data_IF_803985127708
#
_entry.id   IF_803985127708
#
_cell.length_a   1.000
_cell.length_b   1.000
_cell.length_c   1.000
_cell.angle_alpha   90.00
_cell.angle_beta   90.00
_cell.angle_gamma   90.00
#
_symmetry.space_group_name_H-M   'P 1'
#
loop_
_entity.id
_entity.type
_entity.pdbx_description
1 polymer ?
#
# COMPACT_ATOMS: atom_id res chain seq x y z
N UNK A 1 -9.99 -21.81 -2.01
CA UNK A 1 -9.15 -21.39 -1.53
C UNK A 1 -9.78 -21.10 -0.06
N UNK A 2 -8.56 -21.67 0.92
CA UNK A 2 -9.15 -21.83 2.47
C UNK A 2 -9.91 -20.48 3.25
N UNK A 3 -10.92 -20.70 3.95
CA UNK A 3 -11.68 -19.49 4.41
C UNK A 3 -10.86 -18.81 5.29
N UNK A 4 -10.02 -19.17 6.15
CA UNK A 4 -8.92 -19.00 6.89
C UNK A 4 -7.83 -17.89 6.60
N UNK A 5 -7.09 -18.58 4.80
CA UNK A 5 -6.39 -17.81 4.18
C UNK A 5 -7.04 -16.57 3.35
N UNK A 6 -8.42 -16.21 2.97
CA UNK A 6 -9.41 -15.17 2.76
C UNK A 6 -9.15 -14.12 3.69
N UNK A 7 -9.49 -14.51 5.13
CA UNK A 7 -9.32 -13.72 5.93
C UNK A 7 -8.34 -13.07 6.43
N UNK A 8 -6.90 -14.11 6.74
CA UNK A 8 -5.83 -13.15 6.62
C UNK A 8 -5.52 -12.23 5.86
N UNK A 9 -5.43 -12.59 4.22
CA UNK A 9 -5.22 -11.88 3.21
C UNK A 9 -5.97 -10.38 3.24
N UNK A 10 -7.17 -10.50 3.59
CA UNK A 10 -8.12 -9.12 3.68
C UNK A 10 -7.49 -8.78 4.48
N UNK A 11 -7.37 -9.03 5.98
CA UNK A 11 -6.99 -8.30 7.26
C UNK A 11 -5.33 -7.51 6.64
N UNK A 12 -4.91 -8.51 5.83
CA UNK A 12 -3.49 -7.72 5.36
C UNK A 12 -3.69 -6.65 4.58
N UNK A 13 -4.20 -6.39 3.81
CA UNK A 13 -4.70 -6.10 2.74
C UNK A 13 -5.64 -3.98 3.27
N UNK A 14 -6.30 -4.90 4.00
CA UNK A 14 -6.43 -3.51 5.36
C UNK A 14 -5.83 -2.53 6.20
N UNK A 15 -5.16 -3.73 6.93
CA UNK A 15 -4.27 -2.63 7.29
C UNK A 15 -3.47 -2.55 7.10
N UNK A 16 -2.47 -2.92 5.90
CA UNK A 16 -1.97 -2.09 4.98
C UNK A 16 -2.50 -0.35 4.55
N UNK A 17 -4.28 -0.43 3.78
CA UNK A 17 -4.86 0.50 3.08
C UNK A 17 -4.47 1.27 4.56
N UNK A 18 -4.85 1.34 5.45
CA UNK A 18 -5.01 1.83 6.43
C UNK A 18 -3.95 3.01 6.91
N UNK A 19 -2.67 2.05 7.03
CA UNK A 19 -1.46 2.58 6.90
C UNK A 19 -1.05 3.66 6.02
N UNK A 20 -1.69 3.31 4.81
CA UNK A 20 -0.60 3.92 3.29
C UNK A 20 -1.99 5.75 3.95
N UNK A 21 -3.15 5.44 4.24
CA UNK A 21 -4.57 6.39 4.53
C UNK A 21 -4.64 7.39 5.73
N UNK A 22 -3.49 7.24 6.50
CA UNK A 22 -3.72 7.20 7.87
C UNK A 22 -2.20 8.18 7.91
N UNK A 23 -0.82 7.47 8.09
CA UNK A 23 0.45 8.00 7.46
C UNK A 23 0.87 7.89 6.14
N UNK A 24 0.85 8.83 5.25
CA UNK A 24 1.27 8.89 4.11
C UNK A 24 2.30 9.46 3.76
N UNK A 25 2.74 10.38 5.01
CA UNK A 25 4.51 10.71 4.92
C UNK A 25 5.65 9.49 5.10
N UNK A 26 4.85 8.86 6.07
CA UNK A 26 5.74 7.82 6.88
C UNK A 26 5.71 6.60 6.07
N UNK A 27 5.07 6.00 5.33
CA UNK A 27 4.58 5.70 4.11
C UNK A 27 5.23 6.01 2.83
N UNK A 28 5.65 6.74 2.55
CA UNK A 28 6.46 7.82 1.62
C UNK A 28 7.76 7.65 1.66
N UNK A 29 8.30 7.92 3.06
CA UNK A 29 9.65 7.59 3.11
C UNK A 29 10.49 6.26 3.37
N UNK A 30 9.46 5.70 4.15
CA UNK A 30 9.53 4.06 3.68
C UNK A 30 10.04 3.71 2.04
N UNK A 31 8.89 4.00 1.39
CA UNK A 31 9.36 3.49 0.21
C UNK A 31 10.39 4.41 -0.80
N UNK A 32 10.75 5.69 -0.33
CA UNK A 32 11.74 6.55 -0.83
C UNK A 32 12.86 5.38 -0.62
N UNK A 33 12.80 4.98 1.06
CA UNK A 33 14.66 4.43 0.98
C UNK A 33 14.20 3.09 0.75
N UNK A 34 13.11 2.25 0.10
CA UNK A 34 13.21 1.40 -0.11
C UNK A 34 13.44 1.32 -1.70
N UNK A 35 13.17 2.05 -2.41
CA UNK A 35 13.54 2.54 -4.02
C UNK A 35 15.23 3.18 -4.03
N UNK A 36 15.39 3.84 -3.10
CA UNK A 36 17.15 3.98 -2.53
C UNK A 36 17.93 3.00 -2.21
N UNK A 37 17.45 1.94 -2.07
CA UNK A 37 18.18 0.56 -2.14
C UNK A 37 18.30 -0.43 -3.00
N UNK A 38 16.75 -0.31 -3.39
CA UNK A 38 16.50 -1.04 -4.95
C UNK A 38 15.77 -0.86 -6.17
N UNK A 39 17.29 0.28 -6.71
CA UNK A 39 17.05 1.33 -7.76
C UNK A 39 16.49 0.61 -9.44
N UNK A 40 16.33 -1.17 -9.16
CA UNK A 40 15.79 -1.57 -10.16
C UNK A 40 14.38 -1.65 -9.70
N UNK A 41 13.78 -1.81 -9.18
CA UNK A 41 12.37 -1.78 -8.70
C UNK A 41 11.57 -0.47 -8.84
N UNK A 42 12.48 0.85 -8.68
CA UNK A 42 12.28 2.37 -9.19
C UNK A 42 10.63 2.51 -9.95
N UNK A 43 9.37 2.42 -9.39
CA UNK A 43 8.25 2.53 -10.33
C UNK A 43 7.99 4.12 -10.36
N UNK A 44 8.92 4.93 -9.45
CA UNK A 44 8.84 6.74 -9.71
C UNK A 44 9.86 7.26 -8.83
N UNK A 45 10.22 8.15 -9.86
CA UNK A 45 11.30 9.36 -8.85
C UNK A 45 11.44 9.39 -7.03
N UNK A 46 12.17 9.29 -6.46
CA UNK A 46 11.88 9.27 -4.95
C UNK A 46 11.53 10.67 -4.62
N UNK A 47 11.86 12.15 -4.96
CA UNK A 47 11.18 13.06 -5.29
C UNK A 47 9.72 13.36 -5.06
N UNK A 48 9.22 12.19 -5.87
CA UNK A 48 7.58 12.69 -6.77
C UNK A 48 6.78 12.26 -5.24
N UNK A 49 7.43 11.21 -4.88
CA UNK A 49 6.09 10.32 -3.71
C UNK A 49 6.25 11.07 -2.44
N UNK A 50 7.49 12.03 -2.21
CA UNK A 50 7.52 12.80 -0.85
C UNK A 50 6.30 14.03 -0.90
N UNK A 51 5.82 14.37 -2.58
CA UNK A 51 5.03 15.67 -2.82
C UNK A 51 4.10 15.22 -3.21
N UNK A 52 3.53 14.01 -3.16
CA UNK A 52 1.99 13.51 -3.23
C UNK A 52 1.15 12.62 -2.71
N UNK A 53 0.94 13.22 -1.46
CA UNK A 53 0.61 12.25 -0.51
C UNK A 53 -1.10 11.93 -0.77
N UNK A 54 -1.57 12.29 -1.66
CA UNK A 54 -2.89 11.76 -3.07
C UNK A 54 -2.88 11.11 -3.49
N UNK A 55 -1.65 10.10 -3.79
CA UNK A 55 -1.17 9.13 -4.48
C UNK A 55 -1.24 7.95 -3.58
N UNK A 56 -0.67 8.22 -2.59
CA UNK A 56 -0.43 6.77 -1.44
C UNK A 56 -1.75 6.50 -1.20
N UNK A 57 -2.97 7.34 -0.55
CA UNK A 57 -3.83 7.80 -0.02
C UNK A 57 -5.02 6.84 -1.16
N UNK A 58 -4.52 7.22 -2.45
CA UNK A 58 -5.44 5.93 -4.09
C UNK A 58 -4.91 4.99 -3.87
N UNK A 59 -3.38 4.76 -3.93
CA UNK A 59 -2.88 3.30 -3.45
C UNK A 59 -3.58 2.64 -2.18
N UNK A 60 -3.90 3.13 -0.83
CA UNK A 60 -4.01 2.59 -0.08
C UNK A 60 -5.97 2.40 -0.44
N UNK A 61 -6.26 3.29 -0.56
CA UNK A 61 -8.01 2.56 -1.16
C UNK A 61 -7.94 1.62 -2.30
N UNK A 62 -7.33 1.60 -3.45
CA UNK A 62 -7.23 -0.10 -4.15
C UNK A 62 -6.57 -0.85 -3.25
N UNK A 63 -6.04 -1.01 -2.03
CA UNK A 63 -5.30 -2.20 -1.59
C UNK A 63 -6.84 -2.26 -0.81
N UNK A 64 -7.73 -1.15 0.17
CA UNK A 64 -8.88 -1.70 0.50
C UNK A 64 -9.80 -2.05 -0.33
N UNK A 65 -10.26 -2.08 -1.35
CA UNK A 65 -11.01 -2.68 -2.12
C UNK A 65 -10.56 -3.70 -2.56
N UNK A 66 -9.65 -3.81 -2.72
CA UNK A 66 -8.97 -5.27 -3.50
C UNK A 66 -9.50 -6.35 -2.10
N UNK A 67 -8.88 -5.80 -0.89
CA UNK A 67 -9.30 -6.92 0.55
C UNK A 67 -10.63 -6.71 0.82
N UNK A 68 -10.99 -6.32 0.66
CA UNK A 68 -12.95 -6.41 0.40
C UNK A 68 -13.18 -7.26 -0.73
N UNK A 69 -12.75 -7.16 -2.03
CA UNK A 69 -12.72 -8.33 -3.15
C UNK A 69 -12.77 -9.50 -2.52
N UNK A 70 -11.37 -9.64 -1.50
CA UNK A 70 -11.27 -10.76 -1.30
C UNK A 70 -11.92 -11.47 -0.34
N UNK A 71 -12.92 -10.63 -0.37
CA UNK A 71 -14.22 -12.10 0.95
C UNK A 71 -15.38 -11.49 0.17
N UNK A 72 -15.42 -10.99 -0.77
CA UNK A 72 -16.34 -11.35 -2.12
C UNK A 72 -16.23 -12.47 -2.91
N UNK A 73 -15.16 -12.98 -3.12
CA UNK A 73 -14.50 -14.14 -4.11
C UNK A 73 -14.73 -15.17 -3.79
#
# INVERSE_FOLDING_TARGET
MDLALRLILAALLLALALYLLLRPAQAGAVLARFYGRYPLVRLAPTEQLASRPALLRLLGLAMAVLGAATLLL
#
